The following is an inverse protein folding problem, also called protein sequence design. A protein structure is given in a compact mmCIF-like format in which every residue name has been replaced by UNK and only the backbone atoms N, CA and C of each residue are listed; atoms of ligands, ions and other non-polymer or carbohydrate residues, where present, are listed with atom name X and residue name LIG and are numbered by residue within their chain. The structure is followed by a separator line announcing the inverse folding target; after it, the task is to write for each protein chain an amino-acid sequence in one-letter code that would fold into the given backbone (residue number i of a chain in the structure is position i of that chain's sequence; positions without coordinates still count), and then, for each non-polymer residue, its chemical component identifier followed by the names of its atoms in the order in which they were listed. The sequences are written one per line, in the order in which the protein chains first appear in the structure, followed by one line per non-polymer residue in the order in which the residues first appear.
data_IF_237252143642
#
_entry.id   IF_237252143642
#
_cell.length_a   1.000
_cell.length_b   1.000
_cell.length_c   1.000
_cell.angle_alpha   90.00
_cell.angle_beta   90.00
_cell.angle_gamma   90.00
#
_symmetry.space_group_name_H-M   'P 1'
#
loop_
_entity.id
_entity.type
_entity.pdbx_description
1 polymer ?
#
# COMPACT_ATOMS: atom_id res chain seq x y z
N UNK A 1 6.83 32.96 -17.85
CA UNK A 1 7.94 31.81 -16.66
C UNK A 1 7.04 31.68 -15.18
N UNK A 2 5.92 32.97 -15.34
CA UNK A 2 4.93 32.81 -13.92
C UNK A 2 3.66 31.95 -13.99
N UNK A 3 3.45 31.86 -15.47
CA UNK A 3 2.04 30.90 -15.57
C UNK A 3 2.16 29.16 -14.95
N UNK A 4 3.62 28.88 -15.46
CA UNK A 4 3.82 27.21 -15.28
C UNK A 4 4.24 26.77 -13.76
N UNK A 5 4.88 28.18 -13.18
CA UNK A 5 4.47 28.29 -12.05
C UNK A 5 3.78 27.95 -10.81
N UNK A 6 2.68 29.21 -11.75
CA UNK A 6 1.36 29.05 -10.54
C UNK A 6 0.35 27.98 -10.69
N UNK A 7 0.65 27.28 -11.83
CA UNK A 7 -0.06 26.74 -12.16
C UNK A 7 0.42 24.98 -11.51
N UNK A 8 2.17 24.95 -11.27
CA UNK A 8 2.66 24.16 -10.34
C UNK A 8 2.52 24.07 -9.35
N UNK A 9 2.06 25.25 -8.43
CA UNK A 9 1.98 25.80 -7.18
C UNK A 9 0.00 24.97 -6.93
N UNK A 10 -0.72 25.07 -7.72
CA UNK A 10 -1.73 24.56 -7.59
C UNK A 10 -2.00 23.47 -7.57
N UNK A 11 -1.30 22.65 -8.83
CA UNK A 11 -1.18 20.79 -8.41
C UNK A 11 -0.70 20.56 -7.42
N UNK A 12 0.28 20.57 -7.10
CA UNK A 12 1.01 20.83 -5.86
C UNK A 12 0.18 20.47 -4.51
N UNK A 13 -0.23 21.91 -4.40
CA UNK A 13 -1.03 21.92 -3.05
C UNK A 13 -2.47 21.14 -2.87
N UNK A 14 -3.21 21.20 -4.54
CA UNK A 14 -4.17 20.66 -4.68
C UNK A 14 -3.33 19.12 -4.24
N UNK A 15 -2.97 18.06 -5.05
CA UNK A 15 -1.95 17.05 -4.54
C UNK A 15 -1.84 16.49 -3.16
N UNK A 16 -1.46 17.80 -2.50
CA UNK A 16 -1.01 17.81 -1.04
C UNK A 16 -2.07 17.52 -0.03
N UNK A 17 -3.02 18.65 -0.46
CA UNK A 17 -4.56 18.50 0.53
C UNK A 17 -5.31 17.40 0.08
N UNK A 18 -5.51 16.60 -1.31
CA UNK A 18 -6.43 15.97 -1.38
C UNK A 18 -5.40 14.13 -0.89
N UNK A 19 -4.36 14.62 -0.69
CA UNK A 19 -3.57 13.26 0.32
C UNK A 19 -4.07 13.03 1.57
N UNK A 20 -3.55 14.76 2.34
CA UNK A 20 -4.16 15.20 3.34
C UNK A 20 -5.41 14.55 3.67
N UNK A 21 -6.65 14.75 3.13
CA UNK A 21 -7.23 14.17 3.42
C UNK A 21 -7.94 12.63 3.24
N UNK A 22 -7.30 12.30 2.28
CA UNK A 22 -7.39 10.75 1.69
C UNK A 22 -7.02 10.19 3.59
N UNK A 23 -5.83 10.05 3.44
CA UNK A 23 -5.00 9.77 4.72
C UNK A 23 -5.60 10.36 6.00
N UNK A 24 -6.22 11.41 6.23
CA UNK A 24 -7.01 11.59 7.71
C UNK A 24 -8.22 10.80 7.74
N UNK A 25 -9.43 10.03 6.62
CA UNK A 25 -10.49 9.02 6.34
C UNK A 25 -9.86 8.24 6.44
N UNK A 26 -8.98 7.57 5.82
CA UNK A 26 -8.32 6.40 6.52
C UNK A 26 -7.78 5.92 7.94
N UNK A 27 -6.73 7.04 8.07
CA UNK A 27 -6.45 6.77 10.08
C UNK A 27 -6.64 5.90 10.73
N UNK A 28 -7.84 6.13 10.97
CA UNK A 28 -8.90 4.69 12.25
C UNK A 28 -8.63 3.56 11.75
N UNK A 29 -8.36 3.04 10.49
CA UNK A 29 -8.26 1.93 10.30
C UNK A 29 -6.80 1.65 10.15
N UNK A 30 -6.05 2.63 9.72
CA UNK A 30 -4.82 2.49 9.76
C UNK A 30 -4.31 2.28 11.02
N UNK A 31 -4.13 3.25 11.77
CA UNK A 31 -4.22 2.51 13.04
C UNK A 31 -4.29 1.31 13.93
N UNK A 32 -5.74 0.84 13.60
CA UNK A 32 -5.57 -0.56 14.32
C UNK A 32 -5.18 -1.67 13.64
N UNK A 33 -4.84 -1.89 12.43
CA UNK A 33 -4.04 -2.64 11.96
C UNK A 33 -2.41 -3.10 12.31
N UNK A 34 -2.19 -1.26 12.80
CA UNK A 34 -0.88 -1.28 13.07
C UNK A 34 -0.66 -1.84 14.55
N UNK A 35 -1.28 -1.71 15.03
CA UNK A 35 -1.39 -1.90 16.70
C UNK A 35 -1.90 -3.54 16.86
N UNK A 36 -2.78 -4.04 15.81
CA UNK A 36 -2.84 -5.46 16.14
C UNK A 36 -1.47 -6.57 15.36
N UNK A 37 -0.61 -5.63 14.40
CA UNK A 37 0.42 -6.01 13.58
C UNK A 37 1.53 -5.64 14.74
N UNK A 38 1.70 -4.73 15.38
CA UNK A 38 3.14 -4.61 16.39
C UNK A 38 2.84 -4.68 18.08
N UNK A 39 1.37 -5.08 17.99
CA UNK A 39 0.84 -5.44 19.63
C UNK A 39 1.79 -6.30 19.68
N UNK A 40 1.75 -7.56 19.41
CA UNK A 40 3.18 -8.44 20.07
C UNK A 40 4.82 -8.26 20.34
N UNK A 41 4.92 -7.26 19.82
CA UNK A 41 6.36 -6.21 19.93
C UNK A 41 6.19 -4.97 21.08
N UNK A 42 5.22 -4.89 21.60
CA UNK A 42 4.85 -3.64 22.11
C UNK A 42 5.13 -4.19 23.75
N UNK A 43 6.23 -3.04 24.77
CA UNK A 43 6.40 -3.26 26.04
C UNK A 43 4.95 -2.52 26.91
N UNK A 44 4.41 -2.14 26.03
CA UNK A 44 3.82 -1.35 26.67
C UNK A 44 1.56 -2.09 26.85
N UNK A 45 1.72 -3.23 25.93
CA UNK A 45 0.49 -3.61 25.74
C UNK A 45 1.24 -5.31 26.68
N UNK A 46 0.77 -5.34 28.07
CA UNK A 46 0.57 -6.83 28.53
C UNK A 46 0.03 -7.85 27.35
N UNK A 47 0.48 -8.91 27.59
CA UNK A 47 -0.25 -10.20 27.18
C UNK A 47 -1.95 -10.52 27.21
N UNK A 48 -2.14 -9.98 28.59
CA UNK A 48 -3.49 -9.93 28.66
C UNK A 48 -4.13 -8.59 28.67
N UNK A 49 -3.85 -7.86 28.05
CA UNK A 49 -4.70 -6.48 27.28
C UNK A 49 -4.73 -6.54 25.70
N UNK A 50 -3.95 -7.58 25.00
CA UNK A 50 -3.89 -7.55 23.22
C UNK A 50 -5.42 -7.57 22.94
N UNK A 51 -5.33 -6.86 21.74
CA UNK A 51 -6.62 -6.93 21.54
C UNK A 51 -6.42 -7.91 20.36
N UNK A 52 -8.19 -8.18 20.80
CA UNK A 52 -8.99 -9.85 20.33
C UNK A 52 -9.18 -10.00 18.39
N UNK A 53 -8.78 -8.41 18.01
CA UNK A 53 -9.56 -8.21 16.79
C UNK A 53 -9.54 -6.85 16.29
N UNK A 54 -10.05 -7.01 15.16
CA UNK A 54 -10.43 -5.65 14.39
C UNK A 54 -11.59 -4.42 15.41
N UNK A 55 -12.88 -5.29 16.16
CA UNK A 55 -14.04 -4.92 16.59
C UNK A 55 -13.40 -4.37 17.90
N UNK A 56 -12.37 -5.56 18.61
CA UNK A 56 -12.67 -5.50 19.47
C UNK A 56 -11.41 -4.14 19.67
N UNK A 57 -10.10 -3.88 18.93
CA UNK A 57 -9.59 -2.43 19.38
C UNK A 57 -10.51 -1.42 18.72
N UNK A 58 -11.62 -1.81 17.57
CA UNK A 58 -12.63 0.03 17.60
C UNK A 58 -13.55 0.30 18.82
N UNK A 59 -13.30 -0.84 19.44
CA UNK A 59 -14.60 -0.39 20.50
C UNK A 59 -13.86 -0.34 21.96
N UNK A 60 -12.63 -0.17 21.83
CA UNK A 60 -12.02 -0.27 23.35
C UNK A 60 -11.04 0.83 23.10
N UNK A 61 -10.38 1.18 21.94
CA UNK A 61 -9.57 2.64 21.93
C UNK A 61 -10.45 3.66 22.31
N UNK A 62 -11.60 4.02 22.11
CA UNK A 62 -12.02 5.17 22.29
C UNK A 62 -12.46 5.17 23.95
N UNK A 63 -12.65 4.09 24.41
CA UNK A 63 -12.72 4.15 25.85
C UNK A 63 -11.25 3.61 26.94
N UNK A 64 -10.36 2.85 26.34
CA UNK A 64 -9.08 3.35 27.04
C UNK A 64 -8.19 4.85 26.45
N UNK A 65 -8.29 5.29 25.28
CA UNK A 65 -7.34 6.35 25.02
C UNK A 65 -8.27 7.67 24.48
N UNK A 66 -9.62 7.57 24.04
CA UNK A 66 -10.46 8.34 23.75
C UNK A 66 -10.29 8.68 22.49
N UNK A 67 -11.40 9.20 21.27
CA UNK A 67 -11.94 8.83 20.37
C UNK A 67 -10.69 10.06 19.37
N UNK A 68 -10.50 10.84 19.81
CA UNK A 68 -9.33 11.43 19.12
C UNK A 68 -7.87 10.39 19.31
N UNK A 69 -7.69 9.39 19.82
CA UNK A 69 -6.86 8.64 19.48
C UNK A 69 -6.18 7.86 18.31
N UNK A 70 -7.47 7.82 17.34
CA UNK A 70 -7.39 7.02 16.02
C UNK A 70 -6.64 7.72 15.12
N UNK A 71 -6.39 9.27 15.69
CA UNK A 71 -5.59 10.22 14.48
C UNK A 71 -3.95 10.14 15.57
N UNK A 72 -3.71 9.69 16.53
CA UNK A 72 -2.68 9.35 17.02
C UNK A 72 -1.48 8.72 15.86
N UNK A 73 -0.82 9.95 15.61
CA UNK A 73 0.71 9.82 14.35
C UNK A 73 0.23 10.25 12.84
N UNK A 74 -1.09 10.76 13.03
CA UNK A 74 -2.44 10.65 11.65
C UNK A 74 -1.27 11.95 10.94
N UNK A 75 -0.43 13.27 11.83
CA UNK A 75 0.32 14.24 11.57
C UNK A 75 1.77 13.77 10.42
N UNK A 76 2.58 13.14 10.86
CA UNK A 76 3.58 12.48 10.17
C UNK A 76 3.40 11.49 9.14
N UNK A 77 2.32 10.98 8.94
CA UNK A 77 1.66 10.36 7.48
C UNK A 77 1.26 11.19 6.52
N UNK A 78 1.04 12.49 7.55
CA UNK A 78 0.28 14.16 5.90
C UNK A 78 1.47 14.61 6.05
N UNK A 79 2.71 14.99 6.96
CA UNK A 79 3.37 15.50 6.81
C UNK A 79 4.62 14.86 5.40
N UNK A 80 4.77 13.45 6.28
CA UNK A 80 5.77 12.75 5.24
C UNK A 80 5.32 12.36 3.54
N UNK A 81 4.68 12.91 3.11
CA UNK A 81 3.85 13.03 1.57
C UNK A 81 4.73 14.32 1.12
N UNK A 82 4.61 15.34 1.54
CA UNK A 82 5.22 16.56 1.23
C UNK A 82 6.74 16.08 0.05
N UNK A 83 7.39 15.60 1.19
CA UNK A 83 8.86 15.27 1.01
C UNK A 83 8.87 14.00 -0.20
N UNK A 84 8.06 13.25 0.48
CA UNK A 84 7.87 12.18 -1.29
C UNK A 84 7.53 12.61 -2.56
N UNK A 85 6.11 13.42 -2.53
CA UNK A 85 6.11 14.29 -3.75
C UNK A 85 7.17 15.41 -4.25
N UNK A 86 8.02 16.18 -3.46
CA UNK A 86 8.83 17.03 -3.82
C UNK A 86 9.85 15.78 -4.43
N UNK A 87 10.46 15.27 -4.00
CA UNK A 87 10.93 13.93 -4.57
C UNK A 87 10.51 13.39 -5.44
N UNK A 88 9.55 12.56 -5.44
CA UNK A 88 8.93 11.99 -6.58
C UNK A 88 8.95 12.91 -7.95
N UNK A 89 9.30 14.27 -7.74
CA UNK A 89 9.08 15.35 -8.94
C UNK A 89 9.96 15.62 -9.36
N UNK A 90 10.87 16.07 -8.39
CA UNK A 90 12.23 16.22 -8.63
C UNK A 90 12.75 15.06 -9.90
N UNK A 91 12.79 13.97 -9.75
CA UNK A 91 13.42 13.24 -9.81
C UNK A 91 12.65 11.87 -10.84
N UNK A 92 11.03 12.31 -11.21
CA UNK A 92 10.55 11.56 -11.94
C UNK A 92 10.54 11.65 -13.58
N UNK A 93 10.90 12.87 -13.88
CA UNK A 93 10.91 13.14 -15.19
C UNK A 93 12.62 12.43 -15.68
N UNK A 94 13.28 12.91 -14.61
CA UNK A 94 14.97 12.54 -14.89
C UNK A 94 14.74 11.13 -14.66
N UNK A 95 14.71 10.02 -14.32
CA UNK A 95 14.33 8.37 -14.41
C UNK A 95 13.33 8.47 -15.59
N UNK A 96 12.18 9.12 -16.01
CA UNK A 96 11.74 9.17 -17.44
C UNK A 96 12.74 9.19 -18.67
N UNK A 97 13.44 9.72 -18.05
CA UNK A 97 14.29 10.18 -19.55
C UNK A 97 15.44 8.86 -19.82
N UNK A 98 16.08 8.40 -18.39
CA UNK A 98 17.07 7.65 -18.03
C UNK A 98 16.55 6.78 -18.66
N UNK A 99 15.76 5.95 -18.01
CA UNK A 99 14.74 4.83 -18.18
C UNK A 99 13.60 5.20 -19.51
N UNK A 100 14.65 4.80 -20.63
CA UNK A 100 13.35 5.09 -21.62
C UNK A 100 11.91 4.34 -21.84
N UNK A 101 11.08 4.62 -22.56
CA UNK A 101 9.59 3.89 -21.66
C UNK A 101 9.97 2.99 -22.70
N UNK A 102 10.27 1.74 -22.28
CA UNK A 102 10.23 0.90 -23.59
C UNK A 102 8.83 0.41 -24.13
N UNK A 103 7.56 0.73 -23.39
CA UNK A 103 6.26 0.53 -24.02
C UNK A 103 5.32 1.95 -23.39
N UNK A 104 4.86 2.52 -24.68
CA UNK A 104 4.13 3.31 -24.82
C UNK A 104 2.65 3.14 -24.40
N UNK A 105 2.11 1.99 -24.10
CA UNK A 105 0.82 1.42 -23.45
C UNK A 105 0.96 -0.56 -24.05
N UNK A 106 -0.60 -0.96 -23.68
CA UNK A 106 -0.63 -2.47 -23.74
C UNK A 106 -0.74 -3.14 -24.93
N UNK A 107 -0.88 -2.33 -26.47
CA UNK A 107 -1.28 -2.63 -27.64
C UNK A 107 0.81 -2.71 -27.77
N UNK A 108 1.35 -1.45 -27.57
CA UNK A 108 2.62 -1.59 -27.66
C UNK A 108 3.82 -2.66 -26.99
N UNK A 109 3.33 -2.75 -26.14
CA UNK A 109 4.00 -3.70 -25.56
C UNK A 109 3.44 -5.31 -26.05
N UNK A 110 2.38 -5.33 -26.47
CA UNK A 110 1.81 -6.66 -27.15
C UNK A 110 2.70 -6.87 -28.53
N UNK A 111 2.55 -5.84 -29.25
CA UNK A 111 3.01 -5.95 -30.54
C UNK A 111 4.80 -6.46 -30.72
N UNK A 112 5.37 -5.30 -29.76
CA UNK A 112 6.85 -5.67 -29.67
C UNK A 112 7.52 -6.82 -28.95
N UNK A 113 6.61 -7.34 -27.64
CA UNK A 113 6.61 -8.61 -27.27
C UNK A 113 6.95 -9.76 -28.57
N UNK A 114 5.27 -9.61 -29.18
CA UNK A 114 5.31 -10.32 -30.14
C UNK A 114 5.98 -10.82 -31.46
N UNK A 115 6.70 -9.35 -31.59
CA UNK A 115 7.75 -9.07 -33.27
C UNK A 115 9.24 -9.68 -32.41
N UNK A 116 9.59 -9.35 -31.18
CA UNK A 116 10.61 -9.50 -30.77
C UNK A 116 11.70 -10.87 -30.50
N UNK A 117 10.63 -11.79 -29.19
CA UNK A 117 10.54 -12.73 -28.70
C UNK A 117 9.53 -13.94 -28.54
N UNK A 118 8.57 -13.46 -29.96
CA UNK A 118 7.26 -14.50 -30.83
C UNK A 118 6.58 -14.98 -29.40
N UNK A 119 5.20 -15.20 -30.19
CA UNK A 119 4.29 -15.78 -29.36
C UNK A 119 4.00 -16.45 -28.25
N UNK A 120 5.49 -17.44 -27.91
CA UNK A 120 5.68 -18.18 -26.99
C UNK A 120 6.09 -17.41 -25.51
N UNK A 121 6.68 -16.25 -26.30
CA UNK A 121 7.18 -15.10 -24.55
C UNK A 121 5.67 -14.90 -23.74
N UNK A 122 4.73 -14.71 -24.13
CA UNK A 122 3.73 -14.45 -23.17
C UNK A 122 3.08 -15.86 -22.49
N UNK A 123 4.41 -16.97 -22.70
CA UNK A 123 3.74 -18.23 -21.85
C UNK A 123 4.94 -18.22 -21.44
N UNK A 124 6.30 -17.76 -20.83
CA UNK A 124 7.16 -18.32 -20.56
C UNK A 124 6.85 -17.55 -18.86
N UNK A 125 7.43 -18.37 -17.52
CA UNK A 125 6.61 -18.39 -16.37
C UNK A 125 5.44 -19.05 -15.91
N UNK A 126 4.46 -18.88 -17.04
CA UNK A 126 2.97 -19.62 -16.68
C UNK A 126 3.63 -21.16 -15.96
N UNK A 127 4.33 -21.72 -15.44
CA UNK A 127 5.40 -23.30 -14.91
C UNK A 127 5.44 -22.37 -13.54
N UNK A 128 5.83 -21.35 -13.26
CA UNK A 128 6.08 -20.65 -12.36
C UNK A 128 5.09 -20.22 -11.48
N UNK A 129 4.27 -19.53 -12.08
CA UNK A 129 2.75 -19.26 -11.20
C UNK A 129 2.17 -20.34 -10.91
N UNK A 130 2.04 -21.26 -11.78
CA UNK A 130 1.30 -22.78 -11.54
C UNK A 130 1.58 -23.19 -9.92
N UNK A 131 3.01 -23.17 -10.10
CA UNK A 131 3.62 -23.62 -8.57
C UNK A 131 3.05 -22.75 -7.29
N UNK A 132 2.92 -21.56 -7.41
CA UNK A 132 2.84 -20.71 -6.87
C UNK A 132 1.15 -20.70 -6.35
N UNK A 133 0.58 -20.95 -7.54
CA UNK A 133 -0.74 -21.55 -7.39
C UNK A 133 -1.06 -22.37 -6.41
N UNK A 134 -0.84 -23.55 -6.27
CA UNK A 134 -0.56 -24.88 -5.89
C UNK A 134 -0.23 -24.44 -4.29
N UNK A 135 0.33 -23.81 -3.55
CA UNK A 135 0.56 -22.92 -2.52
C UNK A 135 -0.81 -23.11 -1.97
N UNK A 136 -0.81 -22.07 -2.53
CA UNK A 136 -2.74 -21.65 -1.83
C UNK A 136 -3.69 -22.54 -1.66
N UNK A 137 -3.62 -23.49 -2.49
CA UNK A 137 -4.93 -24.56 -2.52
C UNK A 137 -4.23 -25.37 -1.40
N UNK A 138 -2.61 -25.84 -1.02
CA UNK A 138 -2.48 -26.57 -0.08
C UNK A 138 -2.25 -26.10 0.83
N UNK A 139 -2.65 -24.50 1.93
CA UNK A 139 -3.11 -23.69 2.55
C UNK A 139 -4.56 -24.23 3.09
N UNK A 140 -4.98 -24.01 1.68
CA UNK A 140 -6.97 -24.08 2.06
C UNK A 140 -7.27 -25.99 2.49
N UNK A 141 -6.50 -26.70 2.05
CA UNK A 141 -6.72 -28.50 2.35
C UNK A 141 -6.17 -28.46 3.58
N UNK A 142 -4.95 -27.59 3.94
CA UNK A 142 -4.42 -28.11 5.27
C UNK A 142 -5.16 -26.99 6.47
N UNK A 143 -5.57 -25.96 6.13
CA UNK A 143 -6.64 -25.49 7.04
C UNK A 143 -7.96 -26.03 7.66
N UNK A 144 -8.73 -26.53 6.28
CA UNK A 144 -9.77 -27.46 6.23
C UNK A 144 -9.55 -28.63 6.90
N UNK A 145 -8.02 -29.67 6.60
CA UNK A 145 -7.87 -30.96 7.87
C UNK A 145 -7.64 -30.60 9.17
N UNK A 146 -7.01 -29.09 9.84
CA UNK A 146 -6.53 -28.52 11.08
C UNK A 146 -7.88 -28.41 11.87
N UNK A 147 -8.65 -27.91 11.04
CA UNK A 147 -10.42 -27.91 11.63
C UNK A 147 -11.40 -29.08 11.71
N UNK A 148 -10.83 -30.27 11.32
CA UNK A 148 -11.66 -31.17 11.65
C UNK A 148 -11.26 -32.09 12.67
N UNK A 149 -10.25 -31.54 13.56
CA UNK A 149 -9.48 -31.85 14.44
C UNK A 149 -9.72 -30.71 16.03
N UNK A 150 -10.07 -30.18 15.58
CA UNK A 150 -10.16 -28.67 16.44
C UNK A 150 -11.89 -28.79 16.84
#
# INVERSE_FOLDING_TARGET
MTDAAVSFAKDFLAGGVAAAISKTAVAPIERVKLLLQVQHASKQITADKQYKGIMDCVVRIPKEQGVLSFWRGNLANVIRYFPTQALNFAFKDKYKQIFDIMYTGTVDCWRKIARDEGAKAFFKGAWSNVLRGMGGAFVLVLYDEIKKFT
#
